data_IF_283811795260
#
_entry.id   IF_283811795260
#
_cell.length_a   1.000
_cell.length_b   1.000
_cell.length_c   1.000
_cell.angle_alpha   90.00
_cell.angle_beta   90.00
_cell.angle_gamma   90.00
#
_symmetry.space_group_name_H-M   'P 1'
#
loop_
_entity.id
_entity.type
_entity.pdbx_description
1 polymer ?
#
# COMPACT_ATOMS: atom_id res chain seq x y z
N UNK A 1 -10.44 12.77 -9.33
CA UNK A 1 -10.37 11.68 -8.38
C UNK A 1 -8.73 10.83 -8.58
N UNK A 2 -7.78 11.06 -8.31
CA UNK A 2 -7.21 9.87 -9.01
C UNK A 2 -7.01 9.12 -7.96
N UNK A 3 -7.47 7.73 -7.04
CA UNK A 3 -7.04 7.28 -6.58
C UNK A 3 -5.74 6.93 -6.31
N UNK A 4 -5.16 7.58 -5.72
CA UNK A 4 -3.74 7.80 -5.59
C UNK A 4 -3.88 6.93 -3.89
N UNK A 5 -4.60 5.66 -3.88
CA UNK A 5 -3.84 4.99 -2.93
C UNK A 5 -2.97 4.68 -3.41
N UNK A 6 -1.62 5.17 -2.62
CA UNK A 6 -0.41 4.98 -2.21
C UNK A 6 -1.14 3.63 -1.77
N UNK A 7 -1.22 2.20 -2.27
CA UNK A 7 -1.60 1.46 -1.81
C UNK A 7 -0.45 0.29 -1.13
N UNK A 8 -0.15 0.78 -0.07
CA UNK A 8 0.94 0.72 0.68
C UNK A 8 1.19 -0.96 0.78
N UNK A 9 1.90 -1.72 0.35
CA UNK A 9 2.66 -2.60 0.89
C UNK A 9 1.82 -3.96 1.71
N UNK A 10 0.68 -4.20 0.48
CA UNK A 10 0.01 -5.59 0.76
C UNK A 10 1.06 -6.45 0.35
N UNK A 11 1.83 -6.86 -0.64
CA UNK A 11 2.38 -7.66 -1.58
C UNK A 11 3.64 -7.69 -1.99
N UNK A 12 4.71 -6.63 -1.35
CA UNK A 12 6.23 -6.69 -1.54
C UNK A 12 7.10 -7.41 -1.49
N UNK A 13 6.79 -8.72 -1.23
CA UNK A 13 7.84 -10.16 -0.80
C UNK A 13 8.03 -10.59 -2.29
N UNK A 14 9.48 -10.58 -2.21
CA UNK A 14 10.06 -11.45 -3.38
C UNK A 14 9.01 -12.80 -3.65
N UNK A 15 8.87 -13.26 -5.20
CA UNK A 15 8.15 -14.15 -4.88
C UNK A 15 6.19 -14.48 -4.51
N UNK A 16 6.17 -12.77 -4.73
CA UNK A 16 4.61 -12.76 -3.89
C UNK A 16 3.60 -12.55 -5.37
N UNK A 17 2.51 -13.06 -5.32
CA UNK A 17 1.63 -12.81 -6.42
C UNK A 17 0.19 -13.18 -5.97
N UNK A 18 -0.80 -12.28 -6.73
CA UNK A 18 -1.89 -12.34 -6.03
C UNK A 18 -2.86 -13.23 -7.69
N UNK A 19 -4.08 -13.66 -7.76
CA UNK A 19 -5.21 -14.14 -8.36
C UNK A 19 -6.11 -13.08 -8.20
N UNK A 20 -6.96 -13.00 -9.07
CA UNK A 20 -8.29 -12.42 -8.86
C UNK A 20 -9.44 -13.50 -8.99
N UNK A 21 -10.13 -14.03 -8.33
CA UNK A 21 -10.89 -14.64 -8.25
C UNK A 21 -12.09 -14.51 -8.94
N UNK A 22 -13.26 -13.52 -8.48
CA UNK A 22 -14.45 -12.99 -9.29
C UNK A 22 -14.13 -11.29 -9.22
N UNK A 23 -15.29 -11.21 -9.41
CA UNK A 23 -15.64 -9.56 -9.47
C UNK A 23 -17.45 -9.59 -9.08
N UNK A 24 -17.67 -8.65 -7.99
CA UNK A 24 -18.91 -8.92 -7.17
C UNK A 24 -19.29 -8.02 -6.42
N UNK A 25 -20.42 -6.88 -6.36
CA UNK A 25 -20.90 -6.12 -6.04
C UNK A 25 -20.26 -4.68 -5.83
N UNK A 26 -20.00 -4.36 -7.05
CA UNK A 26 -19.16 -3.22 -7.56
C UNK A 26 -17.68 -3.43 -7.11
N UNK A 27 -17.25 -4.66 -6.58
CA UNK A 27 -15.74 -5.05 -5.42
C UNK A 27 -15.32 -6.16 -6.52
N UNK A 28 -13.76 -6.16 -6.61
CA UNK A 28 -12.97 -7.22 -7.03
C UNK A 28 -12.20 -8.00 -6.10
N UNK A 29 -12.54 -9.58 -6.37
CA UNK A 29 -11.65 -10.19 -4.88
C UNK A 29 -10.82 -10.46 -5.55
N UNK A 30 -9.73 -10.67 -4.79
CA UNK A 30 -8.37 -11.20 -4.59
C UNK A 30 -7.79 -11.85 -3.99
N UNK A 31 -7.13 -13.34 -4.48
CA UNK A 31 -6.78 -14.17 -3.33
C UNK A 31 -5.20 -13.92 -3.38
N UNK A 32 -4.36 -13.46 -1.99
CA UNK A 32 -3.21 -13.09 -1.46
C UNK A 32 -2.52 -14.81 -1.57
N UNK A 33 -0.93 -14.70 -1.75
CA UNK A 33 0.02 -15.91 -1.78
C UNK A 33 -0.20 -16.83 -0.17
N UNK A 34 -0.62 -15.80 1.31
CA UNK A 34 -1.29 -16.72 1.96
C UNK A 34 -2.85 -17.40 1.71
N UNK A 35 -3.47 -17.20 0.74
CA UNK A 35 -4.61 -18.01 0.14
C UNK A 35 -5.87 -16.76 0.89
N UNK A 36 -5.51 -16.16 1.91
CA UNK A 36 -7.13 -14.91 2.18
C UNK A 36 -7.39 -14.14 1.00
N UNK A 37 -8.43 -13.90 1.64
CA UNK A 37 -9.22 -12.94 -0.08
C UNK A 37 -9.50 -11.80 0.66
N UNK A 38 -9.40 -10.54 -0.38
CA UNK A 38 -9.55 -9.41 -0.46
C UNK A 38 -10.55 -8.86 -0.95
N UNK A 39 -11.55 -8.11 -0.75
CA UNK A 39 -12.42 -7.19 -1.75
C UNK A 39 -12.31 -6.03 -1.71
N UNK A 40 -11.63 -5.33 -3.27
CA UNK A 40 -11.07 -4.02 -3.43
C UNK A 40 -12.23 -3.39 -4.50
N UNK A 41 -11.63 -1.95 -4.09
CA UNK A 41 -12.64 -1.48 -5.20
C UNK A 41 -11.75 -1.75 -6.91
N UNK A 42 -12.60 -1.69 -7.66
CA UNK A 42 -11.86 -1.41 -9.45
C UNK A 42 -11.51 -0.40 -9.44
N UNK A 43 -11.25 0.86 -8.89
CA UNK A 43 -10.69 2.03 -9.13
C UNK A 43 -9.18 1.73 -8.67
N UNK A 44 -8.84 0.61 -7.76
CA UNK A 44 -7.21 0.65 -7.52
C UNK A 44 -6.54 0.36 -8.18
N UNK A 45 -5.32 1.09 -8.44
CA UNK A 45 -4.01 0.49 -9.26
C UNK A 45 -3.73 -1.03 -8.82
N UNK A 46 -2.98 -1.78 -9.96
CA UNK A 46 -2.22 -3.06 -9.89
C UNK A 46 -1.40 -2.81 -10.80
N UNK A 47 -0.09 -3.73 -10.76
CA UNK A 47 0.84 -4.01 -11.90
C UNK A 47 0.65 -5.72 -11.87
N UNK A 48 0.64 -6.10 -13.46
CA UNK A 48 0.35 -7.17 -13.75
C UNK A 48 1.90 -8.04 -13.52
N UNK A 49 1.44 -9.08 -12.86
CA UNK A 49 2.99 -9.92 -13.05
C UNK A 49 3.08 -10.78 -11.64
N UNK A 50 4.26 -11.35 -11.41
CA UNK A 50 4.84 -11.76 -10.08
C UNK A 50 6.05 -10.65 -9.15
N UNK A 51 6.60 -10.63 -8.49
CA UNK A 51 7.55 -10.01 -7.77
C UNK A 51 8.79 -11.00 -7.78
N UNK A 52 10.37 -10.53 -8.64
CA UNK A 52 10.99 -11.40 -8.43
C UNK A 52 11.26 -11.81 -7.13
N UNK A 53 12.61 -13.12 -7.55
CA UNK A 53 12.91 -13.59 -6.75
C UNK A 53 12.26 -14.92 -5.99
N UNK A 54 11.82 -15.84 -7.05
CA UNK A 54 10.84 -16.84 -7.24
C UNK A 54 10.92 -17.47 -5.94
N UNK A 55 12.46 -18.06 -5.44
CA UNK A 55 13.04 -18.83 -4.68
C UNK A 55 13.71 -18.52 -3.02
N UNK A 56 12.90 -17.48 -2.16
CA UNK A 56 13.43 -17.12 -1.00
C UNK A 56 13.59 -17.81 -0.20
N UNK A 57 12.63 -18.56 0.18
CA UNK A 57 13.19 -19.63 1.39
C UNK A 57 14.43 -20.68 1.37
N UNK A 58 15.20 -21.06 -0.57
CA UNK A 58 15.92 -21.84 -0.54
C UNK A 58 17.28 -21.51 -0.26
N UNK A 59 17.59 -20.36 0.10
CA UNK A 59 19.38 -19.78 0.36
C UNK A 59 19.29 -19.84 1.92
N UNK A 60 19.89 -21.17 2.07
CA UNK A 60 20.52 -21.51 3.47
C UNK A 60 21.57 -19.86 3.89
N UNK A 61 21.14 -19.81 5.16
CA UNK A 61 21.94 -18.82 6.15
C UNK A 61 23.24 -18.94 5.96
N UNK A 62 23.91 -20.79 6.18
CA UNK A 62 25.05 -21.07 6.44
C UNK A 62 25.98 -20.83 7.77
N UNK A 63 26.18 -19.86 8.10
CA UNK A 63 26.59 -19.73 9.37
C UNK A 63 25.93 -18.47 10.39
N UNK A 64 25.93 -18.77 11.71
CA UNK A 64 25.40 -17.32 12.17
C UNK A 64 26.07 -16.20 11.96
N UNK A 65 27.45 -16.32 11.42
CA UNK A 65 27.98 -15.01 11.33
C UNK A 65 27.23 -14.16 10.00
N UNK A 66 26.63 -15.25 9.15
CA UNK A 66 25.64 -14.22 8.25
C UNK A 66 24.58 -13.40 8.25
N UNK A 67 24.45 -14.24 9.67
CA UNK A 67 23.13 -13.46 10.39
C UNK A 67 23.44 -12.30 10.80
N UNK A 68 24.49 -12.00 11.37
CA UNK A 68 25.50 -10.49 11.86
C UNK A 68 25.28 -9.41 10.85
N UNK A 69 25.54 -10.20 9.58
CA UNK A 69 25.87 -8.91 8.24
C UNK A 69 24.17 -8.94 8.23
N UNK A 70 23.21 -9.68 7.93
CA UNK A 70 22.01 -9.38 8.20
C UNK A 70 21.24 -8.10 8.87
N UNK A 71 22.37 -7.83 9.63
CA UNK A 71 21.79 -7.60 11.35
C UNK A 71 21.14 -7.76 12.30
N UNK A 72 21.26 -8.88 12.20
CA UNK A 72 20.24 -10.47 13.06
C UNK A 72 20.85 -10.17 14.33
N UNK A 73 21.03 -9.42 15.71
CA UNK A 73 21.32 -10.25 16.77
C UNK A 73 20.58 -11.72 17.69
N UNK A 74 21.80 -12.30 18.32
CA UNK A 74 20.99 -13.23 18.74
C UNK A 74 19.73 -13.28 19.74
N UNK A 75 18.84 -13.95 20.12
CA UNK A 75 17.76 -13.99 20.94
C UNK A 75 17.91 -13.63 22.18
N UNK A 76 17.35 -13.07 23.83
CA UNK A 76 17.95 -12.79 24.81
C UNK A 76 18.36 -14.59 25.35
N UNK A 77 18.91 -14.79 26.64
CA UNK A 77 19.07 -15.68 27.28
C UNK A 77 18.04 -15.64 28.42
N UNK A 78 16.91 -15.30 28.08
CA UNK A 78 15.99 -15.17 29.56
C UNK A 78 15.03 -16.59 29.04
N UNK A 79 15.40 -17.30 29.85
CA UNK A 79 14.04 -18.87 30.12
C UNK A 79 12.50 -18.08 30.81
N UNK A 80 11.66 -18.58 29.54
CA UNK A 80 10.55 -18.14 29.78
C UNK A 80 9.65 -19.18 29.62
N UNK A 81 8.70 -19.63 30.69
CA UNK A 81 7.52 -21.18 30.15
C UNK A 81 6.43 -20.46 28.98
N UNK A 82 6.70 -21.55 28.82
CA UNK A 82 5.28 -21.55 27.84
C UNK A 82 3.64 -21.63 28.12
N UNK A 83 3.40 -20.47 27.55
CA UNK A 83 2.00 -20.30 27.60
C UNK A 83 0.61 -21.01 27.26
N UNK A 84 -0.39 -20.65 27.21
CA UNK A 84 -1.54 -21.38 26.17
C UNK A 84 -1.44 -21.33 24.56
N UNK A 85 -0.64 -19.70 24.58
CA UNK A 85 -0.36 -19.51 23.09
C UNK A 85 0.42 -19.84 22.11
N UNK A 86 1.37 -20.57 22.55
CA UNK A 86 2.55 -21.16 21.36
C UNK A 86 1.55 -22.75 21.32
N UNK A 87 0.60 -23.52 21.44
CA UNK A 87 -0.17 -24.66 21.08
C UNK A 87 -0.66 -23.77 19.30
N UNK A 88 -0.31 -25.24 18.34
CA UNK A 88 -0.83 -25.14 16.89
C UNK A 88 -2.62 -24.33 17.64
N UNK A 89 -3.04 -23.30 16.38
CA UNK A 89 -4.27 -22.58 16.04
C UNK A 89 -4.85 -22.75 14.67
N UNK A 90 -6.11 -23.51 14.89
CA UNK A 90 -6.65 -23.74 13.21
C UNK A 90 -7.71 -22.60 13.54
N UNK A 91 -7.41 -21.66 12.86
CA UNK A 91 -8.35 -20.49 12.41
C UNK A 91 -8.82 -20.61 10.95
N UNK A 92 -9.66 -20.39 10.94
CA UNK A 92 -10.68 -20.24 9.50
C UNK A 92 -10.34 -18.99 9.22
N UNK A 93 -9.86 -18.76 7.78
CA UNK A 93 -9.94 -17.06 7.28
C UNK A 93 -11.05 -16.63 7.08
N UNK A 94 -11.52 -15.32 6.72
CA UNK A 94 -12.95 -14.74 6.56
C UNK A 94 -12.07 -13.67 5.35
N UNK A 95 -13.66 -13.12 4.43
CA UNK A 95 -13.17 -12.03 3.57
C UNK A 95 -12.83 -11.11 4.34
N UNK A 96 -11.72 -10.16 3.83
CA UNK A 96 -11.42 -8.79 4.40
C UNK A 96 -11.74 -7.71 3.65
N UNK A 97 -12.54 -6.81 3.84
CA UNK A 97 -13.07 -5.68 2.97
C UNK A 97 -12.37 -4.66 2.99
N UNK A 98 -11.91 -4.25 2.02
CA UNK A 98 -10.69 -2.88 2.14
C UNK A 98 -11.52 -1.88 2.06
N UNK A 99 -11.28 -0.66 2.75
CA UNK A 99 -12.16 0.24 1.94
C UNK A 99 -11.53 1.37 1.92
N UNK A 100 -11.39 2.12 0.41
CA UNK A 100 -10.18 3.61 0.53
C UNK A 100 -9.78 4.31 1.42
N UNK A 101 -8.87 4.90 1.61
CA UNK A 101 -8.54 5.80 2.77
C UNK A 101 -8.79 7.15 2.16
N UNK A 102 -9.76 8.02 2.79
CA UNK A 102 -10.76 9.23 2.23
C UNK A 102 -8.87 9.76 1.84
N UNK A 103 -9.33 10.79 0.89
CA UNK A 103 -8.21 11.53 0.11
C UNK A 103 -8.36 13.00 1.65
N UNK A 104 -7.58 13.22 1.62
CA UNK A 104 -6.62 14.95 2.45
C UNK A 104 -7.67 15.73 1.85
N UNK A 105 -7.92 16.21 2.49
CA UNK A 105 -9.16 17.65 2.07
C UNK A 105 -8.10 18.55 1.24
N UNK A 106 -8.75 18.82 -0.08
CA UNK A 106 -8.03 19.61 -1.05
C UNK A 106 -8.28 20.87 -0.37
N UNK A 107 -7.13 21.80 -0.01
CA UNK A 107 -7.40 23.37 0.87
C UNK A 107 -7.35 23.96 -1.02
N UNK A 108 -8.27 24.60 -1.05
CA UNK A 108 -8.08 25.42 -2.28
C UNK A 108 -8.22 26.81 -2.14
N UNK A 109 -6.47 26.86 -2.10
CA UNK A 109 -6.47 28.90 -1.85
C UNK A 109 -6.81 29.47 -2.69
N UNK A 110 -7.99 30.13 -2.74
CA UNK A 110 -8.35 30.80 -3.88
C UNK A 110 -7.73 32.47 -3.20
N UNK A 111 -7.12 32.69 -3.80
CA UNK A 111 -6.38 33.93 -4.03
C UNK A 111 -6.56 35.02 -5.28
N UNK A 112 -7.93 36.07 -4.43
CA UNK A 112 -8.31 36.64 -5.43
C UNK A 112 -6.51 37.77 -5.74
N UNK A 113 -6.70 37.39 -7.00
CA UNK A 113 -5.54 38.69 -8.32
C UNK A 113 -6.83 39.83 -8.41
N UNK A 114 -6.91 40.79 -7.36
CA UNK A 114 -7.40 41.50 -7.24
C UNK A 114 -6.71 42.65 -6.98
N UNK A 115 -6.10 43.65 -8.23
CA UNK A 115 -5.24 44.63 -8.21
C UNK A 115 -5.82 45.24 -6.41
N UNK A 116 -4.79 45.62 -5.47
CA UNK A 116 -4.85 46.59 -4.80
C UNK A 116 -5.47 48.19 -5.06
N UNK A 117 -6.05 48.82 -4.09
CA UNK A 117 -7.30 49.87 -4.71
C UNK A 117 -6.96 50.89 -5.40
N UNK A 118 -5.24 51.09 -5.45
CA UNK A 118 -4.47 52.39 -5.41
C UNK A 118 -4.11 52.23 -6.64
N UNK A 119 -4.13 51.75 -8.06
CA UNK A 119 -3.74 51.72 -9.48
C UNK A 119 -5.48 52.41 -10.35
N UNK A 120 -5.05 53.16 -10.88
CA UNK A 120 -5.82 53.93 -11.98
C UNK A 120 -5.96 52.43 -12.97
N UNK A 121 -6.93 52.24 -13.63
CA UNK A 121 -6.59 51.47 -14.75
C UNK A 121 -6.97 52.22 -16.17
N UNK A 122 -5.26 52.39 -16.51
CA UNK A 122 -5.78 53.15 -17.94
C UNK A 122 -6.01 51.88 -18.92
N UNK A 123 -7.53 52.40 -19.42
CA UNK A 123 -7.50 51.28 -20.64
C UNK A 123 -6.96 52.00 -22.02
N UNK A 124 -5.92 50.80 -21.97
CA UNK A 124 -5.25 50.38 -23.19
C UNK A 124 -6.24 50.18 -24.52
N UNK A 125 -6.75 51.30 -24.44
CA UNK A 125 -7.18 51.62 -26.34
C UNK A 125 -6.73 50.79 -27.16
N UNK A 126 -7.05 49.77 -27.47
CA UNK A 126 -6.27 49.35 -28.86
C UNK A 126 -7.39 50.03 -30.16
N UNK A 127 -7.41 51.19 -30.16
CA UNK A 127 -7.39 51.88 -31.49
C UNK A 127 -6.27 52.53 -32.44
N UNK A 128 -6.27 51.37 -33.28
CA UNK A 128 -5.85 51.86 -34.84
C UNK A 128 -4.98 53.33 -35.50
N UNK A 129 -3.61 52.10 -36.08
CA UNK A 129 -3.23 52.58 -36.91
C UNK A 129 -3.24 51.07 -37.89
#
# INVERSE_FOLDING_TARGET
>A
MLCRTVTSWSMVAGGASTTIVRKQNDKVIIQATSHKQYAIDPRCLAVVGKVSMRNKPIHPIGSPQRLRWLKKRPGSGLWQRKDGRYGRKLKRESLEVIEPKPDPPKIINLTLTGELPDKEVIPKTRRVT
#
